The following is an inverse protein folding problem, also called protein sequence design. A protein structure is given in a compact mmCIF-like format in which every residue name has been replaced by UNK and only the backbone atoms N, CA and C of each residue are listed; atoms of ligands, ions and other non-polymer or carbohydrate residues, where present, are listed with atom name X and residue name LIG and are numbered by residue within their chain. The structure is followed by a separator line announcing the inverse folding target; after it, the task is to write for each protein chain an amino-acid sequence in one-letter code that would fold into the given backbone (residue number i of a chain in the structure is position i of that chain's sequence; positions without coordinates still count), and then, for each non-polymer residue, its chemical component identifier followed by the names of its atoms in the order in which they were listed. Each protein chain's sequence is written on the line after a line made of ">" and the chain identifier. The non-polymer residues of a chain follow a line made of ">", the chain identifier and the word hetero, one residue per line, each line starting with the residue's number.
data_IF_214307728836
#
_entry.id   IF_214307728836
#
_cell.length_a   1.000
_cell.length_b   1.000
_cell.length_c   1.000
_cell.angle_alpha   90.00
_cell.angle_beta   90.00
_cell.angle_gamma   90.00
#
_symmetry.space_group_name_H-M   'P 1'
#
loop_
_entity.id
_entity.type
_entity.pdbx_description
1 polymer ?
#
# COMPACT_ATOMS: atom_id res chain seq x y z
N UNK A 1 11.51 6.23 -0.97
CA UNK A 1 10.76 5.06 -2.02
C UNK A 1 9.50 5.84 -2.33
N UNK A 2 8.85 5.46 -3.59
CA UNK A 2 7.72 5.43 -3.64
C UNK A 2 6.55 4.78 -3.63
N UNK A 3 5.17 4.68 -3.35
CA UNK A 3 4.46 3.38 -3.63
C UNK A 3 3.00 4.03 -3.55
N UNK A 4 2.03 3.46 -4.77
CA UNK A 4 1.09 3.70 -5.27
C UNK A 4 0.10 2.69 -4.26
N UNK A 5 -1.14 3.25 -3.37
CA UNK A 5 -2.00 2.73 -3.33
C UNK A 5 -3.28 2.50 -4.14
N UNK A 6 -3.73 1.68 -4.74
CA UNK A 6 -5.22 1.34 -5.09
C UNK A 6 -6.16 0.70 -4.35
N UNK A 7 -7.61 1.07 -4.28
CA UNK A 7 -8.33 0.88 -3.68
C UNK A 7 -9.88 0.64 -4.42
N UNK A 8 -10.90 0.62 -4.10
CA UNK A 8 -12.07 0.41 -5.21
C UNK A 8 -13.15 2.06 -4.66
N UNK A 9 -12.81 2.77 -3.90
CA UNK A 9 -13.29 3.56 -3.42
C UNK A 9 -14.39 3.64 -2.45
N UNK A 10 -14.77 2.25 -1.82
CA UNK A 10 -15.67 1.67 -0.82
C UNK A 10 -14.61 2.55 0.82
N UNK A 11 -15.66 3.05 1.67
CA UNK A 11 -14.89 3.22 2.24
C UNK A 11 -13.98 3.06 3.49
N UNK A 12 -14.84 1.51 3.54
CA UNK A 12 -13.71 0.09 4.27
C UNK A 12 -12.40 0.10 3.68
N UNK A 13 -12.30 0.10 1.99
CA UNK A 13 -10.67 -0.37 1.29
C UNK A 13 -10.08 1.75 1.44
N UNK A 14 -11.04 2.60 1.17
CA UNK A 14 -9.59 4.31 1.59
C UNK A 14 -9.04 3.98 3.03
N UNK A 15 -10.27 3.75 3.93
CA UNK A 15 -9.66 3.51 5.22
C UNK A 15 -8.40 2.85 5.30
N UNK A 16 -8.63 1.71 4.96
CA UNK A 16 -7.35 0.37 4.65
C UNK A 16 -6.12 1.04 4.30
N UNK A 17 -6.63 1.97 3.29
CA UNK A 17 -5.38 2.31 2.14
C UNK A 17 -5.29 3.54 2.94
N UNK A 18 -5.53 4.45 3.11
CA UNK A 18 -5.17 5.29 4.52
C UNK A 18 -4.45 4.72 5.83
N UNK A 19 -4.51 3.93 6.49
CA UNK A 19 -3.97 2.96 7.71
C UNK A 19 -2.86 2.55 6.90
N UNK A 20 -2.69 2.02 6.00
CA UNK A 20 -1.32 1.68 5.25
C UNK A 20 -0.44 2.89 4.96
N UNK A 21 -0.89 3.50 4.24
CA UNK A 21 -0.07 4.99 3.91
C UNK A 21 0.60 5.75 4.94
N UNK A 22 -0.40 5.90 6.60
CA UNK A 22 0.05 6.46 7.29
C UNK A 22 1.14 5.73 8.11
N UNK A 23 1.09 4.14 7.76
CA UNK A 23 2.51 3.75 8.50
C UNK A 23 3.47 3.86 8.24
N UNK A 24 3.19 3.60 6.48
CA UNK A 24 4.92 3.65 5.75
C UNK A 24 5.22 4.95 5.79
N UNK A 25 4.48 6.17 5.82
CA UNK A 25 4.93 7.25 5.49
C UNK A 25 5.41 7.64 6.77
N UNK A 26 5.15 7.32 7.87
CA UNK A 26 5.52 7.80 9.12
C UNK A 26 6.55 6.83 10.09
N UNK A 27 6.80 5.57 9.70
CA UNK A 27 7.66 4.44 10.09
C UNK A 27 8.40 4.39 8.95
N UNK A 28 8.69 4.40 7.67
CA UNK A 28 9.81 3.90 6.74
C UNK A 28 9.78 4.80 6.08
N UNK A 29 9.73 6.10 6.28
CA UNK A 29 10.20 7.27 5.09
C UNK A 29 9.41 7.17 3.67
N UNK A 30 8.67 6.12 3.67
CA UNK A 30 7.98 6.25 1.48
C UNK A 30 7.07 6.97 1.59
N UNK A 31 6.98 7.33 0.44
CA UNK A 31 6.02 8.75 -0.04
C UNK A 31 4.76 7.79 -0.72
N UNK A 32 3.74 7.57 -0.24
CA UNK A 32 2.44 6.90 -0.39
C UNK A 32 1.59 8.00 -1.71
N UNK A 33 0.49 7.69 -2.81
CA UNK A 33 -0.41 8.28 -3.39
C UNK A 33 -1.44 7.32 -3.24
N UNK A 34 -2.81 7.58 -3.02
CA UNK A 34 -4.13 6.82 -2.93
C UNK A 34 -4.70 7.10 -4.36
N UNK A 35 -5.33 5.96 -5.07
CA UNK A 35 -5.75 5.99 -6.08
C UNK A 35 -7.13 5.45 -6.36
N UNK A 36 -8.31 5.65 -6.92
CA UNK A 36 -9.77 4.71 -7.10
C UNK A 36 -9.43 3.82 -8.48
N UNK A 37 -9.34 2.71 -8.33
CA UNK A 37 -9.19 1.56 -9.35
C UNK A 37 -10.27 0.63 -9.68
N UNK A 38 -9.96 -0.41 -9.95
CA UNK A 38 -10.93 -1.25 -10.64
C UNK A 38 -10.96 -2.90 -9.58
N UNK A 39 -10.03 -2.60 -8.70
CA UNK A 39 -9.96 -3.89 -7.78
C UNK A 39 -10.79 -3.93 -6.83
N UNK A 40 -11.80 -4.46 -6.89
CA UNK A 40 -13.10 -4.57 -5.85
C UNK A 40 -12.77 -5.20 -5.24
N UNK A 41 -11.75 -5.65 -4.10
CA UNK A 41 -11.60 -6.65 -3.24
C UNK A 41 -10.93 -6.55 -2.53
N UNK A 42 -9.64 -5.46 -2.44
CA UNK A 42 -8.28 -5.57 -2.15
C UNK A 42 -7.61 -4.03 -1.84
N UNK A 43 -7.07 -3.73 -1.02
CA UNK A 43 -6.42 -2.55 -1.21
C UNK A 43 -4.48 -3.15 -2.17
N UNK A 44 -4.91 -2.49 -3.54
CA UNK A 44 -3.31 -2.86 -4.21
C UNK A 44 -2.52 -1.95 -3.94
N UNK A 45 -1.12 -2.67 -3.60
CA UNK A 45 0.23 -1.88 -3.77
C UNK A 45 1.19 -1.92 -4.72
N UNK A 46 1.51 -1.31 -5.00
CA UNK A 46 2.45 -0.71 -6.20
C UNK A 46 3.70 -0.03 -5.86
N UNK A 47 4.88 -0.59 -6.92
CA UNK A 47 5.96 0.46 -6.93
C UNK A 47 5.50 1.73 -7.94
N UNK A 48 7.15 2.12 -7.73
CA UNK A 48 6.91 3.62 -8.86
C UNK A 48 7.24 3.26 -9.99
N UNK A 49 7.11 1.75 -10.53
CA UNK A 49 7.10 1.66 -12.36
C UNK A 49 5.42 0.92 -12.42
N UNK A 50 4.36 1.03 -11.33
CA UNK A 50 3.61 0.32 -11.53
C UNK A 50 3.28 -1.24 -11.16
N UNK A 51 4.07 -1.80 -10.98
CA UNK A 51 4.58 -3.08 -10.98
C UNK A 51 3.40 -3.15 -9.20
N UNK A 52 2.87 -4.18 -9.57
CA UNK A 52 2.05 -4.72 -7.82
C UNK A 52 2.87 -5.52 -7.17
N UNK A 53 3.11 -5.08 -5.83
CA UNK A 53 3.68 -5.56 -4.96
C UNK A 53 3.39 -6.93 -3.87
N UNK A 54 2.00 -5.97 -3.56
CA UNK A 54 1.30 -6.50 -2.45
C UNK A 54 -0.49 -6.44 -2.89
N UNK A 55 -1.10 -7.05 -1.58
CA UNK A 55 -2.56 -6.88 -1.66
C UNK A 55 -2.92 -7.05 -0.60
N UNK A 56 -4.35 -6.26 -0.01
CA UNK A 56 -4.45 -5.88 1.51
C UNK A 56 -6.16 -6.23 1.22
N UNK A 57 -6.77 -7.35 2.22
CA UNK A 57 -8.00 -7.05 2.62
C UNK A 57 -8.67 -6.68 3.61
N UNK A 58 -6.98 -6.43 4.44
CA UNK A 58 -7.49 -5.95 5.95
C UNK A 58 -5.62 -5.58 6.42
N UNK A 59 -6.25 -4.56 7.53
CA UNK A 59 -4.80 -4.18 7.89
C UNK A 59 -3.03 -5.10 7.70
N UNK A 60 -2.89 -4.65 6.99
CA UNK A 60 -1.20 -5.92 7.31
C UNK A 60 -0.52 -5.83 8.89
N UNK A 61 -0.14 -6.30 9.41
CA UNK A 61 0.85 -6.48 10.36
C UNK A 61 1.88 -5.73 10.03
N UNK A 62 2.58 -4.69 11.29
CA UNK A 62 3.58 -4.43 11.04
C UNK A 62 5.33 -5.41 10.21
N UNK A 63 5.01 -6.31 10.67
CA UNK A 63 6.27 -7.24 9.98
C UNK A 63 5.95 -7.67 8.47
N UNK A 64 4.52 -7.70 8.18
CA UNK A 64 3.88 -7.79 6.79
C UNK A 64 4.66 -6.61 5.76
N UNK A 65 4.58 -5.07 6.67
CA UNK A 65 4.53 -4.25 5.87
C UNK A 65 5.98 -4.22 5.43
N UNK A 66 6.73 -4.31 6.41
CA UNK A 66 7.98 -3.62 6.74
C UNK A 66 9.16 -4.92 5.89
N UNK A 67 8.61 -6.37 5.52
CA UNK A 67 9.15 -7.17 4.59
C UNK A 67 8.90 -6.98 3.12
N UNK A 68 7.45 -6.06 2.86
CA UNK A 68 7.37 -5.60 1.47
C UNK A 68 8.16 -4.27 1.45
N UNK A 69 8.39 -3.16 1.99
CA UNK A 69 9.39 -2.55 1.71
C UNK A 69 10.69 -2.80 1.81
N UNK A 70 11.05 -3.64 2.65
CA UNK A 70 12.59 -4.07 2.24
C UNK A 70 12.52 -4.64 0.94
N UNK A 71 11.74 -5.51 0.45
CA UNK A 71 12.03 -6.13 -1.04
C UNK A 71 12.06 -4.82 -2.34
N UNK A 72 11.95 -3.48 -1.89
CA UNK A 72 11.96 -2.59 -2.72
C UNK A 72 13.38 -1.81 -2.93
N UNK A 73 13.58 -1.98 -1.51
CA UNK A 73 14.91 -1.54 -1.19
C UNK A 73 15.91 -2.36 -1.47
N UNK A 74 16.00 -3.12 -2.21
CA UNK A 74 16.83 -4.51 -2.41
C UNK A 74 17.16 -4.25 -3.97
N UNK A 75 16.35 -3.85 -4.53
CA UNK A 75 16.43 -3.41 -6.13
C UNK A 75 17.12 -2.36 -6.74
#
# INVERSE_FOLDING_TARGET
>A
MYILLEHDGTEERAKLAQDISYYLENNLGVTCDEVIGNDSQAVGVYDGSFSKLASFNKLPTEAELNFFVALIDEE
#
